data_IF_656019830257
#
_entry.id   IF_656019830257
#
_cell.length_a   1.000
_cell.length_b   1.000
_cell.length_c   1.000
_cell.angle_alpha   90.00
_cell.angle_beta   90.00
_cell.angle_gamma   90.00
#
_symmetry.space_group_name_H-M   'P 1'
#
loop_
_entity.id
_entity.type
_entity.pdbx_description
1 polymer ?
#
# COMPACT_ATOMS: atom_id res chain seq x y z
N UNK A 1 -75.21 29.74 32.11
CA UNK A 1 -73.77 29.64 33.27
C UNK A 1 -73.09 28.29 32.90
N UNK A 2 -72.35 28.68 31.49
CA UNK A 2 -71.85 27.91 31.09
C UNK A 2 -70.26 28.08 32.39
N UNK A 3 -69.53 27.02 32.80
CA UNK A 3 -68.37 27.24 33.71
C UNK A 3 -67.38 26.49 32.81
N UNK A 4 -66.35 26.88 32.55
CA UNK A 4 -65.27 26.55 31.57
C UNK A 4 -64.26 25.87 32.53
N UNK A 5 -63.82 24.38 32.69
CA UNK A 5 -63.05 24.12 33.62
C UNK A 5 -61.98 24.18 32.63
N UNK A 6 -60.61 24.57 32.92
CA UNK A 6 -59.47 24.91 32.51
C UNK A 6 -58.59 23.73 33.11
N UNK A 7 -57.83 22.88 32.50
CA UNK A 7 -56.76 21.83 32.99
C UNK A 7 -55.58 22.67 32.28
N UNK A 8 -54.96 23.00 33.33
CA UNK A 8 -53.29 22.92 32.84
C UNK A 8 -52.66 21.53 33.06
N UNK A 9 -52.16 20.81 32.43
CA UNK A 9 -50.87 19.92 31.71
C UNK A 9 -49.80 20.54 32.04
N UNK A 10 -49.24 20.17 33.71
CA UNK A 10 -47.80 20.28 33.91
C UNK A 10 -46.89 19.37 32.81
N UNK A 11 -46.56 19.93 31.60
CA UNK A 11 -45.39 18.57 31.24
C UNK A 11 -44.04 19.04 32.11
N UNK A 12 -43.83 17.95 33.15
CA UNK A 12 -42.40 17.66 33.65
C UNK A 12 -41.78 17.15 32.22
N UNK A 13 -40.37 18.22 32.01
CA UNK A 13 -39.34 17.97 31.25
C UNK A 13 -38.38 17.19 32.09
N UNK A 14 -38.26 15.97 31.94
CA UNK A 14 -37.13 15.06 32.71
C UNK A 14 -36.00 15.17 32.10
N UNK A 15 -34.85 16.08 31.73
CA UNK A 15 -33.67 16.03 31.55
C UNK A 15 -33.33 14.70 31.54
N UNK A 16 -32.85 13.90 30.54
CA UNK A 16 -32.09 12.78 30.69
C UNK A 16 -30.81 13.21 30.68
N UNK A 17 -29.76 13.26 32.19
CA UNK A 17 -28.35 13.81 30.84
C UNK A 17 -28.24 12.17 30.99
N UNK A 18 -28.32 11.73 29.46
CA UNK A 18 -27.67 10.78 28.82
C UNK A 18 -26.41 11.06 29.14
N UNK A 19 -25.36 10.46 29.68
CA UNK A 19 -23.86 10.17 29.39
C UNK A 19 -23.29 9.66 28.21
N UNK A 20 -23.71 10.24 26.97
CA UNK A 20 -23.35 9.23 25.78
C UNK A 20 -22.04 9.89 25.30
N UNK A 21 -20.96 8.90 25.77
CA UNK A 21 -19.81 8.68 25.15
C UNK A 21 -18.99 7.29 26.12
N UNK A 22 -19.44 6.35 26.13
CA UNK A 22 -18.95 5.49 25.99
C UNK A 22 -18.31 5.22 24.19
N UNK A 23 -17.34 4.99 24.43
CA UNK A 23 -16.22 4.88 23.26
C UNK A 23 -16.98 3.51 22.45
N UNK A 24 -17.92 3.85 20.93
CA UNK A 24 -18.20 2.03 20.45
C UNK A 24 -16.61 1.47 19.93
N UNK A 25 -16.05 1.07 20.80
CA UNK A 25 -15.07 0.14 20.74
C UNK A 25 -14.84 -0.71 19.53
N UNK A 26 -14.61 -0.76 17.95
CA UNK A 26 -14.71 -1.20 17.06
C UNK A 26 -14.30 -2.88 17.32
N UNK A 27 -14.87 -3.84 17.02
CA UNK A 27 -14.42 -5.03 17.12
C UNK A 27 -13.20 -5.72 16.49
N UNK A 28 -12.64 -6.11 16.75
CA UNK A 28 -11.19 -6.92 16.32
C UNK A 28 -12.01 -7.65 15.07
N UNK A 29 -11.01 -7.57 13.88
CA UNK A 29 -11.89 -8.73 12.83
C UNK A 29 -10.63 -8.67 11.81
N UNK A 30 -10.60 -10.18 11.32
CA UNK A 30 -9.34 -10.51 10.33
C UNK A 30 -10.45 -11.68 9.47
N UNK A 31 -10.56 -11.12 8.27
CA UNK A 31 -11.25 -11.98 7.63
C UNK A 31 -11.54 -11.86 5.87
N UNK A 32 -12.28 -12.17 5.17
CA UNK A 32 -12.52 -12.02 3.56
C UNK A 32 -13.89 -11.20 3.86
N UNK A 33 -13.78 -9.92 3.01
CA UNK A 33 -15.24 -9.32 3.05
C UNK A 33 -15.21 -9.44 1.73
N UNK A 34 -16.50 -8.79 0.94
CA UNK A 34 -16.93 -7.85 0.11
C UNK A 34 -17.34 -6.88 -0.09
N UNK A 35 -17.27 -6.07 -1.65
CA UNK A 35 -18.21 -5.24 -1.89
C UNK A 35 -18.24 -5.30 -3.22
N UNK A 36 -19.54 -3.97 -3.74
CA UNK A 36 -19.86 -3.99 -4.72
C UNK A 36 -19.21 -2.74 -5.18
N UNK A 37 -19.00 -2.78 -6.51
CA UNK A 37 -18.27 -1.62 -7.30
C UNK A 37 -18.24 -1.92 -8.50
N UNK A 38 -18.97 -1.27 -9.64
CA UNK A 38 -19.36 -0.80 -10.87
C UNK A 38 -19.90 -2.23 -11.33
N UNK A 39 -20.96 -2.69 -10.51
CA UNK A 39 -21.84 -4.09 -10.76
C UNK A 39 -21.04 -5.17 -10.61
N UNK A 40 -19.75 -5.18 -10.29
CA UNK A 40 -19.00 -6.40 -9.77
C UNK A 40 -18.70 -6.33 -8.02
N UNK A 41 -18.62 -7.75 -8.07
CA UNK A 41 -18.16 -8.21 -5.99
C UNK A 41 -16.50 -8.51 -6.55
N UNK A 42 -16.39 -7.04 -5.57
CA UNK A 42 -14.99 -7.24 -5.70
C UNK A 42 -14.95 -8.13 -3.68
N UNK A 43 -13.66 -9.03 -4.00
CA UNK A 43 -13.17 -9.13 -2.47
C UNK A 43 -12.35 -8.60 -1.92
N UNK A 44 -12.13 -8.62 -0.41
CA UNK A 44 -10.65 -7.98 -0.15
C UNK A 44 -10.34 -8.78 1.41
N UNK A 45 -8.64 -8.52 1.77
CA UNK A 45 -9.38 -9.14 3.05
C UNK A 45 -8.97 -8.00 3.97
N UNK A 46 -9.43 -8.13 5.46
CA UNK A 46 -9.16 -6.82 6.18
C UNK A 46 -8.61 -7.34 7.54
N UNK A 47 -8.06 -7.08 8.16
CA UNK A 47 -7.73 -6.61 9.51
C UNK A 47 -7.86 -5.38 10.30
N UNK A 48 -8.96 -5.86 11.13
CA UNK A 48 -9.02 -4.29 12.75
C UNK A 48 -7.93 -5.27 13.70
N UNK A 49 -7.19 -4.19 14.01
CA UNK A 49 -6.89 -4.53 15.60
C UNK A 49 -8.00 -4.38 16.53
N UNK A 50 -7.28 -5.34 17.66
CA UNK A 50 -8.11 -4.79 19.10
C UNK A 50 -8.10 -3.37 19.36
N UNK A 51 -8.70 -3.16 20.05
CA UNK A 51 -8.76 -1.73 20.88
C UNK A 51 -8.54 -0.49 20.15
N UNK A 52 -8.79 -0.83 18.55
CA UNK A 52 -8.63 0.49 17.29
C UNK A 52 -9.24 1.95 17.71
N UNK A 53 -8.68 3.11 18.12
CA UNK A 53 -8.84 4.30 18.09
C UNK A 53 -9.75 5.01 16.74
N UNK A 54 -10.32 5.64 17.11
CA UNK A 54 -10.39 7.07 15.87
C UNK A 54 -9.33 7.21 15.49
N UNK A 55 -9.30 7.85 14.46
CA UNK A 55 -8.81 8.86 13.49
C UNK A 55 -6.64 7.72 13.55
N UNK A 56 -7.86 6.24 13.53
CA UNK A 56 -6.43 5.22 13.45
C UNK A 56 -6.09 5.72 11.61
N UNK A 57 -4.53 5.41 11.32
CA UNK A 57 -4.14 5.14 10.15
C UNK A 57 -4.92 4.12 9.17
N UNK A 58 -4.89 4.25 7.77
CA UNK A 58 -5.54 3.40 7.27
C UNK A 58 -4.68 2.72 6.43
N UNK A 59 -4.40 1.10 6.21
CA UNK A 59 -3.21 1.27 4.93
C UNK A 59 -3.60 -0.12 4.12
N UNK A 60 -3.19 0.37 2.65
CA UNK A 60 -3.70 -0.17 1.49
C UNK A 60 -2.20 -1.60 1.42
N UNK A 61 -2.57 -2.86 1.22
CA UNK A 61 -1.36 -3.73 0.80
C UNK A 61 -2.11 -4.66 -0.71
N UNK A 62 -1.47 -4.20 -1.52
CA UNK A 62 -1.74 -4.70 -2.79
C UNK A 62 -1.00 -5.88 -3.29
N UNK A 63 -1.34 -7.07 -3.63
CA UNK A 63 -0.63 -8.51 -4.02
C UNK A 63 0.22 -8.15 -5.63
N UNK A 64 0.90 -8.87 -5.98
CA UNK A 64 1.41 -8.80 -7.49
C UNK A 64 0.57 -9.66 -8.55
N UNK A 65 1.14 -9.29 -10.09
CA UNK A 65 0.53 -10.02 -10.56
C UNK A 65 0.45 -11.61 -10.68
N UNK A 66 -0.95 -12.62 -10.91
CA UNK A 66 -0.98 -13.86 -10.48
C UNK A 66 -1.03 -14.23 -8.52
N UNK A 67 -0.91 -13.24 -7.98
CA UNK A 67 -1.13 -13.41 -6.32
C UNK A 67 -2.60 -12.72 -5.90
N UNK A 68 -2.21 -12.60 -4.80
CA UNK A 68 -3.68 -12.83 -3.71
C UNK A 68 -3.54 -12.05 -2.66
N UNK A 69 -5.15 -11.93 -2.34
CA UNK A 69 -5.23 -10.96 -1.38
C UNK A 69 -4.72 -11.09 0.21
N UNK A 70 -5.47 -12.83 -0.02
CA UNK A 70 -4.56 -13.53 1.44
C UNK A 70 -3.13 -13.90 1.28
N UNK A 71 -2.80 -14.02 0.19
CA UNK A 71 -1.12 -14.98 -0.13
C UNK A 71 -0.27 -13.76 0.68
N UNK A 72 0.00 -12.08 -0.41
CA UNK A 72 -0.05 -10.68 0.34
C UNK A 72 -0.36 -10.61 1.73
N UNK A 73 -1.35 -10.80 2.21
CA UNK A 73 -1.73 -10.62 4.01
C UNK A 73 -0.50 -11.58 4.59
N UNK A 74 -0.52 -12.63 3.92
CA UNK A 74 0.53 -13.84 4.55
C UNK A 74 2.13 -13.46 4.16
N UNK A 75 2.67 -13.15 3.45
CA UNK A 75 3.82 -12.77 2.77
C UNK A 75 4.51 -11.71 3.35
N UNK A 76 3.73 -10.89 3.33
CA UNK A 76 4.13 -9.54 3.76
C UNK A 76 3.79 -9.65 5.90
N UNK A 77 3.24 -10.71 6.42
CA UNK A 77 2.74 -10.60 7.94
C UNK A 77 2.58 -9.05 8.51
N UNK A 78 2.23 -8.32 7.87
CA UNK A 78 1.91 -6.72 8.31
C UNK A 78 0.62 -6.70 9.25
N UNK A 79 0.03 -7.57 9.27
CA UNK A 79 -1.18 -7.83 10.48
C UNK A 79 -0.54 -7.67 11.79
N UNK A 80 0.78 -8.39 12.22
CA UNK A 80 1.62 -8.14 13.58
C UNK A 80 1.91 -6.28 13.57
N UNK A 81 2.04 -6.18 12.56
CA UNK A 81 2.35 -4.48 12.32
C UNK A 81 1.19 -3.72 13.09
N UNK A 82 0.05 -4.11 12.33
CA UNK A 82 -1.40 -3.12 13.04
C UNK A 82 -1.64 -3.52 14.18
N UNK A 83 -1.90 -4.67 14.65
CA UNK A 83 -1.96 -5.04 16.27
C UNK A 83 -0.94 -4.17 17.12
N UNK A 84 0.23 -4.24 16.84
CA UNK A 84 1.24 -2.95 17.21
C UNK A 84 1.22 -1.70 17.27
N UNK A 85 0.74 -1.30 15.91
CA UNK A 85 0.86 0.35 15.89
C UNK A 85 -1.08 0.99 15.94
N UNK A 86 -1.75 0.08 16.11
CA UNK A 86 -2.92 0.19 16.50
C UNK A 86 -3.37 0.82 14.53
N UNK A 87 -3.14 0.41 13.53
CA UNK A 87 -3.57 0.83 12.02
C UNK A 87 -4.93 -0.33 11.82
N UNK A 88 -5.78 0.09 10.92
CA UNK A 88 -6.23 -0.37 9.74
C UNK A 88 -5.66 -0.87 9.10
N UNK A 89 -5.46 -2.42 8.16
CA UNK A 89 -5.23 -2.51 7.17
C UNK A 89 -5.77 -3.58 6.55
N UNK A 90 -5.69 -3.59 5.08
CA UNK A 90 -6.86 -4.02 3.75
C UNK A 90 -5.89 -4.60 2.68
N UNK A 91 -6.42 -5.43 2.17
CA UNK A 91 -5.76 -6.41 1.27
C UNK A 91 -6.82 -6.52 0.22
N UNK A 92 -6.51 -5.40 -1.13
CA UNK A 92 -7.84 -6.04 -1.74
C UNK A 92 -7.14 -6.59 -3.16
N UNK A 93 -8.84 -7.86 -3.44
CA UNK A 93 -8.09 -8.78 -4.46
C UNK A 93 -8.06 -7.99 -5.54
N UNK A 94 -7.47 -8.18 -6.56
CA UNK A 94 -7.48 -8.03 -7.69
C UNK A 94 -8.43 -8.74 -8.94
N UNK A 95 -8.81 -8.57 -10.41
CA UNK A 95 -10.01 -9.47 -10.74
C UNK A 95 -8.74 -10.23 -11.58
N UNK A 96 -9.34 -11.35 -12.25
CA UNK A 96 -8.48 -12.14 -13.37
C UNK A 96 -9.05 -11.82 -14.72
N UNK A 97 -8.05 -11.85 -15.52
CA UNK A 97 -7.67 -11.58 -16.88
C UNK A 97 -7.84 -12.79 -17.83
N UNK A 98 -7.50 -12.23 -18.88
CA UNK A 98 -8.39 -13.68 -20.09
C UNK A 98 -7.10 -14.52 -19.93
N UNK A 99 -6.30 -14.32 -19.39
CA UNK A 99 -4.85 -15.52 -18.80
C UNK A 99 -5.10 -16.58 -17.97
N UNK A 100 -6.31 -15.93 -17.15
CA UNK A 100 -7.00 -16.38 -15.82
C UNK A 100 -5.75 -16.15 -14.60
N UNK A 101 -5.03 -14.90 -14.76
CA UNK A 101 -4.14 -14.45 -13.94
C UNK A 101 -4.67 -13.28 -13.32
N UNK A 102 -4.64 -13.24 -11.96
CA UNK A 102 -5.37 -12.22 -10.75
C UNK A 102 -3.92 -11.27 -10.94
N UNK A 103 -4.96 -9.36 -11.42
CA UNK A 103 -3.80 -8.45 -11.46
C UNK A 103 -4.65 -7.24 -10.96
N UNK A 104 -4.17 -6.03 -10.99
CA UNK A 104 -4.50 -5.22 -10.99
C UNK A 104 -4.42 -3.96 -12.43
N UNK A 105 -5.16 -3.77 -12.92
CA UNK A 105 -4.94 -2.94 -14.26
C UNK A 105 -4.14 -1.56 -14.04
N UNK A 106 -2.48 -1.72 -14.31
CA UNK A 106 -1.85 -0.69 -14.56
C UNK A 106 -1.04 0.00 -15.51
N UNK A 107 -2.00 -0.53 -16.75
CA UNK A 107 -1.66 0.25 -18.14
C UNK A 107 -0.52 -1.00 -18.57
N UNK A 108 -0.36 -2.17 -18.52
CA UNK A 108 0.34 -3.72 -19.57
C UNK A 108 -0.39 -3.62 -20.88
N UNK A 109 0.74 -3.60 -21.53
CA UNK A 109 0.35 -3.56 -22.83
C UNK A 109 -0.83 -4.71 -23.46
N UNK A 110 -0.65 -6.02 -22.68
CA UNK A 110 -1.43 -7.14 -22.84
C UNK A 110 -2.63 -6.89 -21.84
N UNK A 111 -2.66 -5.65 -21.02
CA UNK A 111 -4.26 -5.43 -20.80
C UNK A 111 -4.99 -4.44 -21.32
N UNK A 112 -4.21 -3.59 -22.68
CA UNK A 112 -4.69 -2.90 -23.45
C UNK A 112 -6.30 -2.74 -23.44
N UNK A 113 -7.01 -3.65 -23.94
CA UNK A 113 -8.20 -4.01 -24.16
C UNK A 113 -9.13 -4.01 -22.53
N UNK A 114 -8.47 -4.46 -21.25
CA UNK A 114 -9.30 -4.41 -20.20
C UNK A 114 -10.10 -2.74 -19.94
N UNK A 115 -10.86 -2.97 -19.19
CA UNK A 115 -11.98 -1.93 -19.02
C UNK A 115 -11.86 -1.51 -17.43
N UNK A 116 -11.08 -2.72 -16.66
CA UNK A 116 -11.67 -2.75 -15.60
C UNK A 116 -10.59 -1.34 -15.17
N UNK A 117 -11.38 -0.47 -13.49
CA UNK A 117 -10.73 0.66 -12.85
C UNK A 117 -10.43 -0.05 -11.35
N UNK A 118 -9.16 -0.38 -11.48
CA UNK A 118 -8.81 -0.56 -9.86
C UNK A 118 -8.84 0.64 -9.39
N UNK A 119 -8.07 1.70 -9.73
CA UNK A 119 -7.85 2.77 -9.03
C UNK A 119 -9.26 2.88 -8.52
N UNK A 120 -10.39 2.95 -9.36
CA UNK A 120 -11.70 3.34 -8.88
C UNK A 120 -12.09 2.66 -7.35
N UNK A 121 -11.64 1.57 -7.89
CA UNK A 121 -11.97 0.32 -7.04
C UNK A 121 -11.07 0.50 -5.50
N UNK A 122 -10.39 0.33 -5.46
CA UNK A 122 -9.19 1.22 -4.58
C UNK A 122 -9.83 2.26 -3.55
N UNK A 123 -10.56 3.13 -4.23
CA UNK A 123 -10.44 4.51 -4.02
C UNK A 123 -12.05 4.39 -3.00
N UNK A 124 -12.73 3.65 -3.35
CA UNK A 124 -14.39 2.95 -2.90
C UNK A 124 -14.07 2.22 -1.77
N UNK A 125 -13.17 1.29 -1.76
CA UNK A 125 -12.76 0.54 -0.55
C UNK A 125 -12.22 1.24 0.51
N UNK A 126 -10.99 2.21 0.14
CA UNK A 126 -10.50 2.97 1.06
C UNK A 126 -11.88 4.09 1.71
N UNK A 127 -12.52 5.08 0.66
CA UNK A 127 -13.38 5.85 1.70
C UNK A 127 -14.65 4.48 2.03
N UNK A 128 -15.09 3.54 1.83
CA UNK A 128 -15.93 2.80 2.58
C UNK A 128 -15.44 2.48 4.26
N UNK A 129 -14.44 2.02 4.27
CA UNK A 129 -13.46 1.59 5.74
C UNK A 129 -13.22 2.70 5.97
N UNK A 130 -13.02 4.08 5.65
CA UNK A 130 -12.59 5.38 6.40
C UNK A 130 -13.76 6.10 7.37
N UNK A 131 -15.13 5.43 6.49
CA UNK A 131 -16.30 5.87 7.27
C UNK A 131 -16.51 4.73 8.51
N UNK A 132 -16.43 3.13 7.56
CA UNK A 132 -17.07 2.42 8.75
C UNK A 132 -16.20 2.36 10.02
N UNK A 133 -15.00 2.19 9.92
CA UNK A 133 -14.02 1.98 11.00
C UNK A 133 -13.61 3.96 11.71
N UNK A 134 -14.15 4.69 10.77
CA UNK A 134 -13.29 6.17 11.77
C UNK A 134 -11.98 6.14 11.50
N UNK A 135 -11.24 5.77 10.85
CA UNK A 135 -9.80 5.77 10.16
C UNK A 135 -9.57 6.95 9.58
N UNK A 136 -8.51 8.00 9.49
CA UNK A 136 -7.64 9.08 9.54
C UNK A 136 -7.59 8.92 8.17
N UNK A 137 -8.39 10.17 7.20
CA UNK A 137 -8.54 10.22 5.97
C UNK A 137 -7.12 11.13 5.22
N UNK A 138 -6.23 11.99 6.35
CA UNK A 138 -5.29 12.40 6.21
C UNK A 138 -3.67 11.15 6.67
N UNK A 139 -4.43 10.04 6.84
CA UNK A 139 -3.45 8.92 7.30
C UNK A 139 -3.81 7.67 7.09
N UNK A 140 -3.84 8.02 5.57
CA UNK A 140 -4.25 6.27 4.62
C UNK A 140 -2.59 6.39 4.28
N UNK A 141 -2.25 5.03 3.55
CA UNK A 141 -0.95 4.56 2.96
C UNK A 141 -1.32 3.54 2.10
N UNK A 142 -0.64 4.04 1.16
CA UNK A 142 -0.76 2.41 0.04
C UNK A 142 0.88 1.63 -0.34
N UNK A 143 0.72 0.30 -0.08
CA UNK A 143 2.29 -0.28 -0.65
C UNK A 143 1.80 -1.41 -1.32
N UNK A 144 2.88 -2.13 -2.10
CA UNK A 144 2.30 -3.70 -2.85
C UNK A 144 3.62 -3.97 -3.30
N UNK A 145 3.81 -5.32 -4.08
CA UNK A 145 4.89 -5.69 -5.00
C UNK A 145 4.47 -5.74 -6.41
N UNK A 146 5.49 -5.54 -7.04
CA UNK A 146 5.10 -5.98 -8.61
C UNK A 146 4.20 -5.18 -8.88
N UNK A 147 3.45 -5.54 -9.78
CA UNK A 147 2.03 -5.16 -9.96
C UNK A 147 1.41 -4.12 -8.99
N UNK A 148 1.89 -4.74 -7.80
CA UNK A 148 0.98 -4.01 -6.64
C UNK A 148 2.13 -2.52 -6.34
N UNK A 149 3.06 -2.72 -6.47
CA UNK A 149 4.03 -1.90 -6.60
C UNK A 149 3.98 -0.74 -7.75
N UNK A 150 2.94 -1.26 -8.86
CA UNK A 150 3.07 -0.61 -9.96
C UNK A 150 1.81 0.20 -9.80
N UNK A 151 0.40 -0.04 -9.42
CA UNK A 151 -0.92 0.30 -8.55
C UNK A 151 -0.12 1.25 -7.61
N UNK A 152 0.96 1.44 -6.77
CA UNK A 152 0.84 2.14 -5.81
C UNK A 152 1.61 3.36 -6.00
N UNK A 153 2.18 3.48 -7.52
CA UNK A 153 2.70 3.96 -8.33
C UNK A 153 1.72 4.97 -8.67
N UNK A 154 0.92 3.99 -9.47
CA UNK A 154 -0.84 4.80 -10.11
C UNK A 154 -1.51 5.67 -8.89
N UNK A 155 -1.26 5.03 -7.58
CA UNK A 155 -2.74 5.57 -6.78
C UNK A 155 -1.61 7.17 -6.79
N UNK A 156 -0.49 7.14 -6.45
CA UNK A 156 0.33 8.25 -6.13
C UNK A 156 0.05 9.44 -7.19
N UNK A 157 0.34 9.05 -8.16
CA UNK A 157 -0.50 9.69 -9.35
C UNK A 157 -1.63 10.68 -9.38
N UNK A 158 -2.54 10.02 -9.04
CA UNK A 158 -3.91 9.83 -9.80
C UNK A 158 -5.02 9.54 -8.12
N UNK A 159 -4.23 9.89 -6.96
CA UNK A 159 -5.49 9.68 -5.51
C UNK A 159 -4.63 9.99 -4.56
N UNK A 160 -3.56 11.00 -5.18
CA UNK A 160 -2.71 12.04 -4.18
C UNK A 160 -3.65 12.68 -3.08
N UNK A 161 -4.85 12.87 -3.41
CA UNK A 161 -5.90 13.73 -2.26
C UNK A 161 -6.41 12.39 -1.20
N UNK A 162 -6.10 11.32 -1.68
CA UNK A 162 -6.73 10.05 -0.74
C UNK A 162 -5.79 9.82 -0.18
N UNK A 163 -4.49 9.12 -0.36
CA UNK A 163 -3.16 8.69 -0.07
C UNK A 163 -2.22 9.63 0.61
N UNK A 164 -1.69 9.87 1.82
CA UNK A 164 -0.96 10.87 2.78
C UNK A 164 0.66 10.45 1.82
N UNK A 165 0.73 8.85 1.66
CA UNK A 165 2.05 8.30 0.93
C UNK A 165 2.41 6.83 0.64
N UNK A 166 3.40 6.67 0.03
CA UNK A 166 3.00 5.42 -1.02
C UNK A 166 4.43 4.61 -0.72
N UNK A 167 4.38 3.02 -0.72
CA UNK A 167 5.75 2.24 -0.68
C UNK A 167 5.78 1.34 -1.93
N UNK A 168 5.99 1.32 -2.72
CA UNK A 168 6.17 0.42 -3.91
C UNK A 168 6.87 -0.07 -3.81
N UNK A 169 7.36 -1.89 -3.81
CA UNK A 169 7.97 -2.73 -3.29
C UNK A 169 8.34 -3.48 -4.88
N UNK A 170 9.79 -3.71 -4.83
CA UNK A 170 9.99 -4.11 -6.85
C UNK A 170 8.90 -3.76 -7.84
N UNK A 171 8.38 -2.38 -7.47
CA UNK A 171 7.39 -1.98 -8.66
C UNK A 171 8.15 -1.11 -9.29
N UNK A 172 7.52 -0.87 -10.88
CA UNK A 172 7.56 0.03 -11.76
C UNK A 172 6.83 1.36 -12.20
N UNK A 173 7.41 2.64 -12.84
CA UNK A 173 6.08 3.09 -13.32
C UNK A 173 6.07 3.45 -14.97
N UNK A 174 4.88 3.02 -15.20
CA UNK A 174 4.90 2.24 -16.83
C UNK A 174 4.95 4.00 -17.34
N UNK A 175 5.23 3.80 -18.29
CA UNK A 175 5.73 5.04 -19.47
C UNK A 175 4.15 6.21 -19.10
N UNK A 176 3.01 5.99 -20.34
CA UNK A 176 1.96 6.50 -19.69
C UNK A 176 2.00 7.10 -18.02
N UNK A 177 1.79 6.08 -17.27
CA UNK A 177 1.73 6.65 -16.05
C UNK A 177 2.70 7.68 -15.59
N UNK A 178 3.93 7.80 -16.06
CA UNK A 178 5.14 8.34 -15.48
C UNK A 178 4.89 9.88 -16.04
N UNK A 179 4.63 9.81 -17.38
CA UNK A 179 4.27 11.00 -18.46
C UNK A 179 2.90 11.98 -18.15
N UNK A 180 1.88 11.48 -17.92
CA UNK A 180 1.02 12.14 -17.10
C UNK A 180 0.87 12.28 -15.33
N UNK A 181 1.52 12.05 -15.24
CA UNK A 181 1.50 11.85 -13.63
C UNK A 181 1.36 13.41 -13.24
N UNK A 182 0.51 13.41 -12.55
CA UNK A 182 0.26 15.17 -11.87
C UNK A 182 -0.98 15.08 -10.79
N UNK A 183 0.32 14.39 -9.60
CA UNK A 183 -0.55 14.51 -8.41
C UNK A 183 -1.02 15.71 -7.97
N UNK A 184 -2.39 15.63 -7.07
CA UNK A 184 -3.05 17.25 -6.58
C UNK A 184 -2.60 17.73 -5.69
N UNK A 185 -1.10 16.95 -4.71
CA UNK A 185 -0.22 17.27 -3.75
C UNK A 185 0.95 16.72 -3.76
N UNK A 186 1.31 16.97 -3.23
CA UNK A 186 2.90 15.86 -3.23
C UNK A 186 2.70 15.23 -2.10
N UNK A 187 3.20 13.97 -2.43
CA UNK A 187 3.00 12.18 -1.88
C UNK A 187 4.64 11.32 -1.42
N UNK A 188 4.83 11.88 -0.27
CA UNK A 188 6.25 10.63 -0.48
C UNK A 188 6.17 9.77 -0.70
N UNK A 189 7.24 9.26 -1.07
CA UNK A 189 7.56 7.75 -1.96
C UNK A 189 8.39 7.30 -1.01
N UNK A 190 8.49 6.12 -0.76
CA UNK A 190 9.46 4.83 -0.57
C UNK A 190 9.70 3.88 -1.09
N UNK A 191 10.73 3.45 -2.10
CA UNK A 191 10.87 2.42 -3.24
C UNK A 191 12.00 1.55 -2.96
N UNK A 192 11.86 0.28 -2.54
CA UNK A 192 12.63 -0.48 -2.45
C UNK A 192 12.72 -1.49 -3.78
N UNK A 193 14.04 -1.82 -4.39
CA UNK A 193 13.98 -2.75 -5.55
C UNK A 193 15.50 -3.37 -6.22
N UNK A 194 14.89 -4.52 -6.29
CA UNK A 194 16.51 -4.97 -6.88
C UNK A 194 17.32 -4.67 -8.12
N UNK A 195 18.30 -4.32 -7.50
CA UNK A 195 19.37 -4.14 -9.45
C UNK A 195 19.49 -5.75 -10.64
N UNK A 196 19.31 -6.69 -10.03
CA UNK A 196 19.16 -7.79 -10.80
C UNK A 196 17.74 -8.24 -10.52
N UNK A 197 16.89 -7.59 -10.29
CA UNK A 197 15.24 -8.13 -10.65
C UNK A 197 15.00 -8.36 -12.51
N UNK A 198 14.83 -9.80 -12.49
CA UNK A 198 14.50 -9.93 -13.96
C UNK A 198 12.74 -9.93 -13.97
N UNK A 199 12.03 -9.64 -13.47
CA UNK A 199 10.86 -9.60 -13.65
C UNK A 199 10.73 -7.99 -14.15
N UNK A 200 10.56 -6.71 -12.93
CA UNK A 200 10.46 -5.73 -13.05
C UNK A 200 11.92 -5.07 -13.29
N UNK A 201 12.61 -4.92 -14.20
CA UNK A 201 13.78 -4.20 -14.47
C UNK A 201 14.35 -3.23 -14.28
N UNK A 202 15.51 -3.36 -13.17
CA UNK A 202 15.96 -2.16 -12.51
C UNK A 202 16.25 -0.93 -13.60
N UNK A 203 17.08 -1.43 -14.76
CA UNK A 203 17.80 -0.22 -16.02
C UNK A 203 16.10 -0.28 -16.86
N UNK A 204 14.82 -0.45 -16.44
CA UNK A 204 13.56 -0.52 -17.20
C UNK A 204 13.81 -1.07 -18.78
N UNK A 205 12.19 -0.93 -19.19
CA UNK A 205 12.08 -1.40 -20.66
C UNK A 205 11.70 -0.98 -21.62
N UNK A 206 11.83 0.49 -22.13
CA UNK A 206 11.70 1.56 -22.94
C UNK A 206 11.04 0.70 -24.12
N UNK A 207 11.40 -0.68 -25.13
CA UNK A 207 11.14 -1.05 -25.70
C UNK A 207 10.20 -2.21 -25.76
N UNK A 208 9.79 -2.66 -24.06
CA UNK A 208 8.73 -3.62 -24.22
C UNK A 208 9.09 -5.32 -24.53
N UNK A 209 10.70 -5.25 -24.79
CA UNK A 209 11.03 -6.71 -24.89
C UNK A 209 10.75 -7.91 -24.09
N UNK A 210 10.26 -7.17 -22.60
CA UNK A 210 9.54 -8.01 -21.08
C UNK A 210 8.57 -8.66 -21.66
N UNK A 211 7.44 -7.18 -22.79
CA UNK A 211 5.92 -7.86 -23.22
C UNK A 211 5.12 -7.04 -21.91
N UNK A 212 5.13 -6.73 -21.01
CA UNK A 212 4.53 -5.72 -19.90
C UNK A 212 4.18 -4.20 -20.36
N UNK A 213 4.64 -3.96 -21.46
CA UNK A 213 4.79 -2.33 -21.65
C UNK A 213 5.77 -2.17 -21.64
N UNK A 214 6.51 -0.38 -22.38
CA UNK A 214 7.06 0.43 -21.75
C UNK A 214 6.99 1.08 -20.37
N UNK A 215 8.16 0.88 -19.71
CA UNK A 215 8.52 2.05 -18.47
C UNK A 215 9.85 2.48 -18.09
N UNK A 216 10.11 3.54 -17.16
CA UNK A 216 11.55 4.14 -16.99
C UNK A 216 12.46 2.90 -16.00
N UNK A 217 14.01 3.52 -16.14
CA UNK A 217 14.60 3.03 -15.10
C UNK A 217 14.11 3.49 -13.91
N UNK A 218 14.62 2.87 -12.54
CA UNK A 218 14.46 3.28 -11.58
C UNK A 218 15.16 4.54 -10.91
N UNK A 219 16.24 4.50 -11.26
CA UNK A 219 16.88 6.18 -11.21
C UNK A 219 16.05 7.66 -11.86
N UNK A 220 15.69 6.75 -13.00
CA UNK A 220 14.58 7.82 -13.64
C UNK A 220 13.76 8.22 -13.09
N UNK A 221 12.61 7.09 -12.31
CA UNK A 221 11.63 6.95 -11.55
C UNK A 221 12.07 8.07 -10.83
N UNK A 222 12.71 7.55 -9.38
CA UNK A 222 12.90 8.10 -8.55
C UNK A 222 13.05 9.74 -8.84
N UNK A 223 14.11 10.11 -9.91
CA UNK A 223 14.55 10.93 -9.88
C UNK A 223 13.05 11.98 -10.39
N UNK A 224 12.08 11.87 -10.73
CA UNK A 224 10.48 12.43 -11.57
C UNK A 224 10.32 12.83 -9.85
N UNK A 225 9.92 11.50 -9.00
CA UNK A 225 9.27 11.91 -7.68
C UNK A 225 10.73 13.12 -7.27
N UNK A 226 11.53 13.01 -6.86
CA UNK A 226 12.62 14.32 -6.38
C UNK A 226 12.29 15.69 -7.09
N UNK A 227 12.31 15.78 -8.05
CA UNK A 227 12.06 16.65 -9.16
C UNK A 227 10.54 17.32 -8.69
N UNK A 228 9.48 16.75 -8.72
CA UNK A 228 7.99 16.55 -8.33
C UNK A 228 7.59 17.49 -7.18
N UNK A 229 8.87 17.06 -5.87
CA UNK A 229 8.64 17.61 -4.79
C UNK A 229 9.64 18.77 -4.27
N UNK A 230 10.33 19.04 -5.21
CA UNK A 230 11.56 20.14 -5.36
C UNK A 230 12.75 19.73 -4.39
N UNK A 231 12.72 18.50 -3.96
CA UNK A 231 13.72 18.20 -2.86
C UNK A 231 15.65 18.09 -3.52
N UNK A 232 16.34 18.58 -2.44
CA UNK A 232 17.67 19.44 -3.29
C UNK A 232 18.65 18.94 -2.58
N UNK A 233 18.64 17.92 -1.20
CA UNK A 233 18.99 17.43 -0.70
C UNK A 233 19.57 16.04 -0.71
N UNK A 234 20.41 15.21 -0.61
CA UNK A 234 20.31 13.58 -0.16
C UNK A 234 21.31 13.07 0.49
N UNK A 235 21.06 12.54 1.42
CA UNK A 235 21.94 11.35 2.23
C UNK A 235 21.89 9.99 1.92
N UNK A 236 23.02 9.68 1.48
CA UNK A 236 23.12 8.36 0.80
C UNK A 236 24.09 7.25 1.86
N UNK A 237 23.45 6.41 2.08
CA UNK A 237 24.43 5.30 3.22
C UNK A 237 24.51 3.66 2.98
N UNK A 238 25.29 3.09 3.10
CA UNK A 238 24.96 1.71 2.91
C UNK A 238 24.55 1.14 4.58
N UNK A 239 23.40 0.02 4.42
CA UNK A 239 22.77 -0.36 5.43
C UNK A 239 23.84 -1.14 5.99
N UNK A 240 23.83 -1.88 7.24
CA UNK A 240 24.15 -2.82 7.68
C UNK A 240 24.04 -4.32 7.04
N UNK A 241 25.05 -4.89 6.49
CA UNK A 241 24.84 -6.15 5.84
C UNK A 241 24.85 -7.43 7.14
N UNK A 242 23.51 -8.31 7.42
CA UNK A 242 23.45 -8.57 8.09
C UNK A 242 23.82 -10.23 7.99
N UNK A 243 23.32 -10.60 6.40
CA UNK A 243 23.60 -11.55 5.58
C UNK A 243 24.02 -11.78 4.93
N UNK A 244 25.63 -11.82 5.05
CA UNK A 244 26.89 -11.68 4.03
C UNK A 244 26.56 -13.28 3.43
N UNK A 245 25.55 -13.71 3.46
CA UNK A 245 25.75 -14.69 2.50
C UNK A 245 24.69 -14.86 2.04
N UNK A 246 23.83 -13.99 1.40
CA UNK A 246 22.58 -13.74 0.46
C UNK A 246 23.25 -13.21 -0.87
N UNK A 247 23.93 -12.84 -1.03
CA UNK A 247 25.13 -12.06 -1.93
C UNK A 247 24.35 -10.47 -2.68
N UNK A 248 23.32 -10.06 -1.56
CA UNK A 248 23.10 -9.02 -1.35
C UNK A 248 23.70 -7.65 -0.32
N UNK A 249 23.34 -6.40 -1.08
CA UNK A 249 23.68 -5.19 0.17
C UNK A 249 22.73 -4.01 -0.30
N UNK A 250 22.19 -3.44 0.84
CA UNK A 250 21.25 -2.23 0.57
C UNK A 250 21.96 -1.13 0.52
N UNK A 251 21.95 -0.08 -0.57
CA UNK A 251 22.34 1.73 -0.66
C UNK A 251 20.89 2.06 -0.27
N UNK A 252 21.03 2.77 0.97
CA UNK A 252 19.47 3.47 1.37
C UNK A 252 19.95 5.15 0.67
N UNK A 253 19.25 5.82 -0.39
CA UNK A 253 19.24 7.17 -0.90
C UNK A 253 17.95 7.58 -0.36
N UNK A 254 18.14 8.55 0.62
CA UNK A 254 17.06 9.67 1.13
C UNK A 254 16.96 10.80 0.69
N UNK A 255 16.08 11.56 0.09
CA UNK A 255 16.04 12.45 -0.83
C UNK A 255 14.78 13.76 0.15
N UNK A 256 15.90 14.99 0.41
CA UNK A 256 15.06 15.77 1.45
C UNK A 256 15.08 17.35 1.06
N UNK A 257 14.21 17.97 1.47
CA UNK A 257 14.52 19.32 1.83
C UNK A 257 14.23 19.69 2.98
N UNK A 258 15.59 20.23 4.10
CA UNK A 258 15.03 21.38 5.38
C UNK A 258 13.62 21.69 5.49
N UNK A 259 12.81 21.71 6.39
CA UNK A 259 11.46 22.19 6.45
C UNK A 259 10.68 21.34 5.71
N UNK A 260 10.51 20.44 4.64
CA UNK A 260 9.37 19.75 4.12
C UNK A 260 9.48 18.17 4.58
N UNK A 261 8.49 18.30 4.89
CA UNK A 261 8.15 16.27 5.29
C UNK A 261 8.18 15.38 4.12
N UNK A 262 8.02 16.16 2.92
CA UNK A 262 7.80 15.02 1.70
C UNK A 262 9.02 14.87 0.90
N UNK A 263 9.69 13.43 1.66
CA UNK A 263 10.60 12.84 1.15
C UNK A 263 10.17 11.73 0.49
N UNK A 264 11.52 11.32 -0.80
CA UNK A 264 11.44 10.14 -1.05
C UNK A 264 12.80 9.44 -0.76
N UNK A 265 12.01 8.17 -0.69
CA UNK A 265 13.35 7.01 -0.25
C UNK A 265 13.66 6.23 -0.91
N UNK A 266 15.34 5.23 -1.38
CA UNK A 266 14.96 4.55 -1.74
C UNK A 266 16.35 3.61 -1.51
N UNK A 267 15.85 2.11 -1.58
CA UNK A 267 16.46 1.24 -0.88
C UNK A 267 16.53 0.56 -2.25
N UNK A 268 18.06 0.70 -3.02
CA UNK A 268 18.35 -0.17 -3.62
C UNK A 268 19.22 -1.50 -3.47
N UNK A 269 18.59 -2.41 -3.41
CA UNK A 269 18.93 -3.85 -3.34
C UNK A 269 19.89 -4.22 -3.85
N UNK A 270 21.26 -3.87 -4.06
CA UNK A 270 22.44 -4.39 -4.95
C UNK A 270 22.61 -5.94 -5.21
N UNK A 271 22.42 -6.47 -6.01
CA UNK A 271 22.40 -8.10 -6.20
C UNK A 271 20.91 -8.66 -5.61
N UNK A 272 20.01 -7.87 -5.34
CA UNK A 272 18.89 -7.98 -4.70
C UNK A 272 17.92 -8.60 -6.44
N UNK A 273 16.93 -9.66 -6.30
CA UNK A 273 16.29 -10.30 -7.29
C UNK A 273 14.81 -9.77 -6.94
N UNK A 274 14.07 -9.89 -8.03
CA UNK A 274 12.68 -9.44 -7.65
C UNK A 274 11.64 -10.18 -6.16
N UNK A 275 11.53 -9.62 -5.15
CA UNK A 275 11.35 -9.90 -3.81
C UNK A 275 10.78 -9.25 -3.36
N UNK A 276 9.98 -8.88 -2.11
CA UNK A 276 10.03 -8.96 -0.92
C UNK A 276 11.00 -8.79 0.19
N UNK A 277 12.01 -8.08 0.71
CA UNK A 277 13.34 -8.41 1.54
C UNK A 277 13.03 -8.69 2.86
N UNK A 278 13.36 -9.42 3.37
CA UNK A 278 13.34 -10.07 4.98
C UNK A 278 12.49 -10.97 4.82
N UNK A 279 11.79 -11.53 3.49
CA UNK A 279 10.60 -12.28 3.62
C UNK A 279 11.58 -13.42 3.77
N UNK A 280 10.95 -14.85 5.16
CA UNK A 280 11.55 -15.74 5.24
C UNK A 280 10.92 -16.31 4.46
N UNK A 281 11.11 -17.69 3.82
CA UNK A 281 10.58 -18.78 3.13
C UNK A 281 10.08 -20.15 3.97
N UNK A 282 8.53 -19.98 4.60
CA UNK A 282 8.33 -20.86 5.70
C UNK A 282 8.83 -22.46 4.74
N UNK A 283 9.66 -22.95 5.59
CA UNK A 283 10.21 -24.28 4.72
C UNK A 283 9.42 -25.63 4.84
N UNK A 284 8.09 -25.83 5.10
CA UNK A 284 6.82 -26.27 4.19
C UNK A 284 6.70 -26.68 2.53
N UNK A 285 6.87 -24.90 2.51
CA UNK A 285 6.96 -24.62 1.25
C UNK A 285 7.50 -25.59 -0.10
N UNK A 286 8.64 -26.15 0.14
CA UNK A 286 9.35 -27.26 -0.54
C UNK A 286 8.32 -28.53 -0.82
N UNK A 287 7.53 -28.59 -0.48
CA UNK A 287 5.96 -29.50 -0.33
C UNK A 287 5.53 -29.57 -1.86
N UNK A 288 5.35 -28.19 -2.13
CA UNK A 288 4.97 -27.94 -3.26
C UNK A 288 5.33 -28.03 -4.62
N UNK A 289 5.37 -28.88 -6.15
CA UNK A 289 6.28 -29.17 -7.27
C UNK A 289 6.76 -27.97 -8.00
N UNK A 290 5.65 -26.87 -7.83
CA UNK A 290 5.84 -25.34 -8.16
C UNK A 290 7.64 -24.70 -7.27
N UNK A 291 7.27 -25.83 -6.21
CA UNK A 291 8.52 -24.49 -5.37
C UNK A 291 10.32 -24.78 -6.18
N UNK A 292 10.49 -25.93 -6.71
CA UNK A 292 11.37 -25.41 -7.34
C UNK A 292 11.80 -24.86 -8.21
N UNK A 293 10.56 -24.78 -9.06
CA UNK A 293 10.50 -23.52 -10.61
C UNK A 293 11.02 -22.26 -9.54
N UNK A 294 10.66 -21.94 -8.37
CA UNK A 294 10.99 -20.47 -7.81
C UNK A 294 12.47 -20.56 -6.96
N UNK A 295 13.16 -22.18 -6.48
CA UNK A 295 14.29 -21.97 -6.47
C UNK A 295 15.64 -22.28 -7.49
N UNK A 296 14.87 -22.58 -8.61
CA UNK A 296 15.91 -22.35 -9.97
C UNK A 296 16.24 -20.99 -10.46
N UNK A 297 15.32 -20.36 -10.20
CA UNK A 297 15.12 -18.77 -10.46
C UNK A 297 15.58 -17.89 -9.16
N UNK A 298 17.14 -18.07 -8.92
CA UNK A 298 17.32 -17.51 -7.87
C UNK A 298 17.15 -16.39 -7.18
N UNK A 299 16.20 -16.81 -6.48
CA UNK A 299 15.00 -15.36 -5.56
C UNK A 299 15.83 -15.30 -4.23
N UNK A 300 17.38 -14.82 -4.42
CA UNK A 300 18.47 -14.31 -3.22
C UNK A 300 17.30 -13.35 -2.99
N UNK A 301 16.43 -13.33 -1.97
CA UNK A 301 16.15 -12.23 -1.12
C UNK A 301 17.03 -11.88 0.28
N UNK A 302 17.36 -10.34 -0.36
CA UNK A 302 18.00 -9.75 0.96
C UNK A 302 17.30 -10.11 2.19
N UNK A 303 18.15 -10.05 3.29
CA UNK A 303 17.65 -10.63 4.43
C UNK A 303 17.93 -9.37 5.41
N UNK A 304 18.95 -8.27 5.35
CA UNK A 304 19.13 -7.43 6.30
C UNK A 304 18.19 -6.55 6.88
N UNK A 305 17.08 -6.90 6.17
CA UNK A 305 16.20 -5.57 6.61
C UNK A 305 14.82 -6.64 6.71
N UNK A 306 13.58 -5.86 7.26
CA UNK A 306 12.20 -6.35 7.52
C UNK A 306 11.38 -5.42 6.96
N UNK A 307 10.99 -5.61 5.24
CA UNK A 307 10.64 -4.56 4.54
C UNK A 307 9.17 -4.15 4.92
N UNK A 308 8.79 -4.92 5.78
CA UNK A 308 7.51 -4.60 6.60
C UNK A 308 7.79 -3.40 7.70
N UNK A 309 9.00 -3.72 8.36
CA UNK A 309 8.90 -3.00 8.97
C UNK A 309 9.32 -1.31 8.94
N UNK A 310 10.20 -1.67 7.62
CA UNK A 310 10.83 -0.33 6.99
C UNK A 310 9.56 0.64 6.71
N UNK A 311 8.83 0.42 5.94
CA UNK A 311 7.18 0.42 5.10
C UNK A 311 6.51 1.23 6.13
N UNK A 312 6.31 0.45 7.38
CA UNK A 312 5.56 1.25 8.42
C UNK A 312 6.46 2.15 9.01
N UNK A 313 7.92 1.78 9.21
CA UNK A 313 9.05 3.00 9.86
C UNK A 313 8.88 4.52 8.61
N UNK A 314 8.86 4.50 7.70
CA UNK A 314 8.34 5.50 6.50
C UNK A 314 7.42 5.69 7.29
N UNK A 315 6.00 5.14 7.05
CA UNK A 315 4.44 5.94 7.33
C UNK A 315 4.08 6.35 8.36
N UNK A 316 4.55 6.00 9.14
CA UNK A 316 4.52 6.58 10.90
C UNK A 316 4.96 7.65 10.97
N UNK A 317 6.30 8.50 10.29
CA UNK A 317 6.31 10.03 9.77
C UNK A 317 5.03 10.59 9.37
N UNK A 318 4.43 10.22 9.05
CA UNK A 318 3.23 11.01 8.13
C UNK A 318 1.86 11.00 9.41
N UNK A 319 2.07 10.08 10.47
CA UNK A 319 1.21 9.49 11.65
C UNK A 319 0.89 10.72 12.59
N UNK A 320 1.55 11.46 12.84
CA UNK A 320 1.50 12.85 13.81
C UNK A 320 1.07 13.78 13.15
N UNK A 321 0.00 14.40 13.41
CA UNK A 321 -0.80 15.42 12.72
C UNK A 321 0.13 16.65 13.21
N UNK A 322 0.12 17.50 11.84
CA UNK A 322 1.29 18.70 11.59
C UNK A 322 0.00 19.35 12.64
N UNK A 323 1.06 19.90 13.52
CA UNK A 323 0.32 20.44 14.87
C UNK A 323 0.59 22.32 14.37
#
# INVERSE_FOLDING_TARGET
MNKIILFFLTFLFTIFQGNLYSGVGFESFTGEKKIMHQELERSYFLHVPEGLKENAPLMVVIHGYTGSAKGIMDYSKMNNLADQNGFVIVYPQGTVDTRENTFFNVGYDFHAESTVDDVAYIRALVTQLQITYRTSSEKTFATGMSNGGDMSFLLACTSSDLFRAVAPIAGVMMKETLESCNPLRPIPIFEIHGTEDQVSLFEGDMKNEGGWGAYYDLPSTISFWVKQHKLTEMDSNQLDDKDMEDGSVITFDRHFVEDNVNEVWFYKVEGGTHTWPGWEMDVKWWKNPLAWYYINYEMTGNNDIDTSKEVWSFFSKYTSAEE
#
